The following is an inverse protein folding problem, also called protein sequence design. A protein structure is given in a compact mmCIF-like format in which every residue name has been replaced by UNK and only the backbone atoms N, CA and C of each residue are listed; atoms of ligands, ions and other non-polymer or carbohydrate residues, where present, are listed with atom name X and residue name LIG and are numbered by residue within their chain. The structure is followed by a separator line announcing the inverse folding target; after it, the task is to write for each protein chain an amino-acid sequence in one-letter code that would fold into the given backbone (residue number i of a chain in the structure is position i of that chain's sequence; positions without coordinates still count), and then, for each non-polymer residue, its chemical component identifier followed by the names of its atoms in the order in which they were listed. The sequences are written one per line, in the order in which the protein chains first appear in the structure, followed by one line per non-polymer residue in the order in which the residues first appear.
data_IF_806454727211
#
_entry.id   IF_806454727211
#
_cell.length_a   1.000
_cell.length_b   1.000
_cell.length_c   1.000
_cell.angle_alpha   90.00
_cell.angle_beta   90.00
_cell.angle_gamma   90.00
#
_symmetry.space_group_name_H-M   'P 1'
#
loop_
_entity.id
_entity.type
_entity.pdbx_description
1 polymer ?
#
# COMPACT_ATOMS: atom_id res chain seq x y z
N UNK A 1 -4.57 11.18 13.69
CA UNK A 1 -5.15 10.42 12.57
C UNK A 1 -6.29 9.59 13.33
N UNK A 2 -5.42 9.04 14.45
CA UNK A 2 -6.47 7.48 14.94
C UNK A 2 -7.76 8.06 15.39
N UNK A 3 -7.47 9.51 16.18
CA UNK A 3 -8.72 9.87 16.14
C UNK A 3 -9.59 10.80 14.93
N UNK A 4 -9.60 10.37 14.16
CA UNK A 4 -10.69 11.09 12.84
C UNK A 4 -11.20 9.91 12.28
N UNK A 5 -12.73 10.75 12.27
CA UNK A 5 -13.82 9.85 12.01
C UNK A 5 -13.73 8.94 10.94
N UNK A 6 -14.38 8.08 10.92
CA UNK A 6 -14.39 6.61 9.92
C UNK A 6 -13.88 7.23 8.18
N UNK A 7 -14.84 8.24 7.72
CA UNK A 7 -15.11 8.99 6.69
C UNK A 7 -13.85 9.74 6.60
N UNK A 8 -13.38 10.19 7.29
CA UNK A 8 -11.97 10.83 6.85
C UNK A 8 -10.82 10.09 6.71
N UNK A 9 -10.88 9.24 7.87
CA UNK A 9 -10.01 7.86 8.02
C UNK A 9 -9.97 7.56 6.61
N UNK A 10 -10.84 6.92 5.85
CA UNK A 10 -11.53 5.99 4.70
C UNK A 10 -10.74 7.02 3.68
N UNK A 11 -10.78 8.21 3.68
CA UNK A 11 -9.96 9.60 2.64
C UNK A 11 -8.78 9.31 2.26
N UNK A 12 -8.29 9.09 3.81
CA UNK A 12 -6.54 9.47 3.68
C UNK A 12 -6.35 8.09 3.08
N UNK A 13 -6.91 7.46 3.66
CA UNK A 13 -6.58 5.64 2.99
C UNK A 13 -6.73 5.86 1.22
N UNK A 14 -7.73 6.20 0.88
CA UNK A 14 -8.27 6.02 -0.65
C UNK A 14 -7.12 7.47 -1.74
N UNK A 15 -6.82 8.14 -0.59
CA UNK A 15 -5.56 9.21 -1.26
C UNK A 15 -4.14 8.06 -1.77
N UNK A 16 -3.97 7.21 -1.18
CA UNK A 16 -2.67 6.30 -1.99
C UNK A 16 -2.32 5.46 -2.91
N UNK A 17 -1.57 5.36 -3.56
CA UNK A 17 -1.42 4.59 -4.73
C UNK A 17 -1.86 3.24 -4.41
N UNK A 18 -2.11 1.94 -5.35
CA UNK A 18 -1.72 0.87 -5.56
C UNK A 18 -0.51 0.22 -5.73
N UNK A 19 -0.43 -0.85 -5.06
CA UNK A 19 1.13 -1.60 -5.37
C UNK A 19 1.19 -2.00 -6.74
N UNK A 20 2.72 -1.35 -7.10
CA UNK A 20 2.75 -2.14 -8.85
C UNK A 20 1.28 -1.84 -9.50
N UNK A 21 0.58 -0.86 -9.60
CA UNK A 21 -0.52 -0.66 -10.54
C UNK A 21 0.11 -0.04 -11.55
N UNK A 22 -1.18 0.51 -12.12
CA UNK A 22 -0.45 0.98 -13.54
C UNK A 22 0.28 2.47 -13.38
N UNK A 23 -0.16 3.35 -12.55
CA UNK A 23 0.71 4.17 -12.53
C UNK A 23 1.91 4.42 -11.82
N UNK A 24 2.58 2.97 -10.97
CA UNK A 24 3.99 2.72 -10.60
C UNK A 24 4.36 2.62 -11.81
N UNK A 25 3.89 1.55 -12.63
CA UNK A 25 4.63 1.13 -13.64
C UNK A 25 4.63 2.24 -14.89
N UNK A 26 3.91 3.34 -14.62
CA UNK A 26 4.00 4.40 -16.21
C UNK A 26 5.16 5.45 -15.34
N UNK A 27 5.19 5.68 -13.97
CA UNK A 27 6.22 6.07 -13.62
C UNK A 27 5.56 7.33 -13.24
N UNK A 28 4.41 7.23 -12.49
CA UNK A 28 3.32 8.43 -12.12
C UNK A 28 2.99 8.53 -11.32
N UNK A 29 3.94 7.50 -9.82
CA UNK A 29 4.01 8.49 -8.26
C UNK A 29 4.73 9.49 -7.91
N UNK A 30 4.38 9.75 -6.70
CA UNK A 30 5.25 10.60 -6.18
C UNK A 30 6.47 9.79 -5.91
N UNK A 31 8.29 10.80 -5.35
CA UNK A 31 9.45 10.48 -5.33
C UNK A 31 9.36 9.60 -4.06
N UNK A 32 8.35 9.59 -3.25
CA UNK A 32 8.77 8.53 -1.69
C UNK A 32 7.99 7.46 -2.57
N UNK A 33 6.42 7.04 -2.61
CA UNK A 33 6.36 5.95 -3.40
C UNK A 33 7.01 5.39 -4.59
N UNK A 34 7.58 6.07 -5.15
CA UNK A 34 8.22 5.24 -5.94
C UNK A 34 9.45 4.63 -5.74
N UNK A 35 10.40 5.51 -4.81
CA UNK A 35 11.49 4.74 -4.32
C UNK A 35 10.70 3.80 -3.08
N UNK A 36 9.64 3.55 -2.52
CA UNK A 36 9.34 2.59 -1.83
C UNK A 36 9.12 1.51 -2.30
N UNK A 37 8.51 1.24 -3.70
CA UNK A 37 8.06 0.17 -4.05
C UNK A 37 9.13 -0.28 -4.80
N UNK A 38 9.93 0.59 -5.57
CA UNK A 38 11.52 0.10 -5.86
C UNK A 38 12.14 -0.60 -5.22
N UNK A 39 12.68 -0.20 -4.23
CA UNK A 39 13.35 -1.07 -2.69
C UNK A 39 12.49 -1.86 -2.49
N UNK A 40 11.21 -1.99 -2.70
CA UNK A 40 10.36 -3.86 -2.51
C UNK A 40 10.49 -4.68 -4.04
N UNK A 41 10.98 -3.89 -4.78
CA UNK A 41 11.12 -4.76 -5.79
C UNK A 41 9.74 -5.02 -6.90
N UNK A 42 9.14 -3.82 -6.48
CA UNK A 42 7.37 -3.84 -6.83
C UNK A 42 7.76 -3.76 -8.56
N UNK A 43 8.92 -2.43 -9.22
CA UNK A 43 9.20 -2.29 -10.00
C UNK A 43 9.82 -3.30 -11.38
N UNK A 44 10.24 -4.02 -10.60
CA UNK A 44 10.48 -5.47 -11.25
C UNK A 44 9.42 -6.81 -11.28
N UNK A 45 8.21 -6.68 -11.22
CA UNK A 45 7.42 -7.93 -10.96
C UNK A 45 7.11 -8.11 -12.92
N UNK A 46 7.19 -9.79 -12.96
CA UNK A 46 6.91 -10.47 -13.90
C UNK A 46 5.40 -10.24 -14.11
N UNK A 47 5.30 -10.37 -15.66
CA UNK A 47 3.88 -10.35 -16.09
C UNK A 47 2.93 -10.85 -14.96
N UNK A 48 3.28 -11.95 -15.25
CA UNK A 48 2.40 -13.17 -13.93
C UNK A 48 2.17 -12.20 -12.51
N UNK A 49 3.38 -11.58 -11.73
CA UNK A 49 3.24 -11.12 -10.86
C UNK A 49 2.70 -9.69 -10.64
N UNK A 50 2.69 -9.15 -11.91
CA UNK A 50 1.88 -7.52 -12.31
C UNK A 50 0.21 -7.96 -12.37
N UNK A 51 -0.35 -9.34 -13.14
CA UNK A 51 -1.39 -9.50 -12.92
C UNK A 51 -2.18 -9.78 -11.68
N UNK A 52 -1.23 -10.40 -10.89
CA UNK A 52 -1.46 -10.55 -9.75
C UNK A 52 -1.85 -9.56 -8.76
N UNK A 53 -1.17 -8.25 -8.81
CA UNK A 53 -1.17 -7.59 -8.28
C UNK A 53 -2.41 -6.72 -8.74
N UNK A 54 -2.64 -6.72 -9.68
CA UNK A 54 -4.18 -6.24 -10.42
C UNK A 54 -5.39 -6.68 -9.62
N UNK A 55 -5.19 -8.03 -9.89
CA UNK A 55 -6.17 -8.90 -9.43
C UNK A 55 -6.62 -8.72 -7.78
N UNK A 56 -5.69 -8.61 -6.87
CA UNK A 56 -5.56 -8.32 -5.77
C UNK A 56 -5.86 -6.79 -5.36
N UNK A 57 -5.44 -5.77 -6.19
CA UNK A 57 -5.94 -4.71 -5.98
C UNK A 57 -7.13 -4.68 -6.33
N UNK A 58 -7.86 -4.93 -7.34
CA UNK A 58 -9.31 -4.31 -7.92
C UNK A 58 -10.42 -5.33 -6.58
N UNK A 59 -9.79 -6.53 -6.51
CA UNK A 59 -10.43 -7.49 -5.60
C UNK A 59 -10.87 -7.00 -4.01
N UNK A 60 -9.04 -6.24 -3.43
CA UNK A 60 -9.29 -5.75 -1.93
C UNK A 60 -10.24 -4.26 -2.47
N UNK A 61 -10.17 -3.28 -2.94
CA UNK A 61 -11.05 -2.26 -3.44
C UNK A 61 -12.60 -2.17 -3.52
N UNK A 62 -12.84 -3.51 -4.23
CA UNK A 62 -14.35 -3.58 -4.21
C UNK A 62 -15.19 -4.51 -3.04
N UNK A 63 -14.23 -4.87 -2.15
CA UNK A 63 -14.48 -5.17 -1.24
C UNK A 63 -14.56 -4.58 0.22
N UNK A 64 -13.60 -3.15 0.29
CA UNK A 64 -13.36 -2.55 1.14
C UNK A 64 -13.63 -1.21 1.16
N UNK A 65 -13.73 -0.95 -0.65
CA UNK A 65 -13.52 0.98 -0.93
C UNK A 65 -12.10 1.62 -0.86
N UNK A 66 -11.38 1.06 -0.43
CA UNK A 66 -9.94 2.24 -0.25
C UNK A 66 -8.64 0.98 -0.74
N UNK A 67 -8.24 1.45 -1.26
CA UNK A 67 -6.96 0.70 -1.71
C UNK A 67 -6.24 0.29 -0.62
N UNK A 68 -5.05 -0.98 -0.50
CA UNK A 68 -4.64 -1.55 -0.25
C UNK A 68 -3.39 -0.84 0.37
N UNK A 69 -2.74 -0.50 1.59
CA UNK A 69 -1.89 0.06 1.99
C UNK A 69 -0.60 -0.79 2.81
N UNK A 70 0.63 -0.67 2.43
CA UNK A 70 1.43 -1.30 3.43
C UNK A 70 2.59 -0.86 3.67
N UNK A 71 3.38 -0.64 4.30
CA UNK A 71 4.85 0.01 4.94
C UNK A 71 5.52 -1.44 4.09
N UNK A 72 6.39 -1.12 3.50
CA UNK A 72 6.87 -2.16 2.17
C UNK A 72 8.55 -2.41 2.79
N UNK A 73 8.70 -1.53 3.02
CA UNK A 73 10.23 -1.17 3.86
C UNK A 73 10.29 -2.41 4.60
N UNK A 74 11.41 -3.44 4.27
CA UNK A 74 11.65 -4.88 4.85
C UNK A 74 11.28 -5.88 4.34
N UNK A 75 10.45 -5.46 3.40
CA UNK A 75 9.49 -6.94 2.79
C UNK A 75 10.05 -6.47 1.37
N UNK A 76 9.85 -7.36 0.66
CA UNK A 76 9.62 -8.12 -0.99
C UNK A 76 8.73 -8.14 -1.36
N UNK A 77 8.56 -8.39 -3.07
CA UNK A 77 7.12 -8.44 -3.42
C UNK A 77 6.47 -10.04 -3.18
N UNK A 78 6.87 -10.72 -3.06
CA UNK A 78 6.43 -12.10 -2.36
C UNK A 78 6.09 -11.95 -0.80
N UNK A 79 6.94 -11.44 -0.23
CA UNK A 79 6.37 -10.67 1.50
C UNK A 79 4.79 -10.35 1.26
N UNK A 80 5.00 -8.85 0.26
CA UNK A 80 3.86 -8.01 0.17
C UNK A 80 2.58 -9.12 -0.35
N UNK A 81 2.90 -10.03 -1.45
CA UNK A 81 1.74 -10.87 -2.16
C UNK A 81 1.01 -11.91 -0.91
N UNK A 82 1.69 -11.74 -0.12
CA UNK A 82 1.39 -13.03 1.14
C UNK A 82 0.71 -11.97 1.92
N UNK A 83 0.99 -11.17 2.19
CA UNK A 83 0.19 -9.96 3.33
C UNK A 83 -0.93 -9.63 2.74
N UNK A 84 -0.91 -9.76 1.53
CA UNK A 84 -2.03 -8.89 0.29
C UNK A 84 -3.15 -9.81 0.82
N UNK A 85 -2.73 -11.40 0.44
CA UNK A 85 -3.80 -12.22 0.45
C UNK A 85 -4.76 -12.73 1.96
N UNK A 86 -3.73 -12.69 2.83
CA UNK A 86 -3.89 -12.53 4.39
C UNK A 86 -5.33 -11.17 4.37
N UNK A 87 -4.73 -10.40 4.08
CA UNK A 87 -5.66 -9.11 4.66
C UNK A 87 -6.76 -9.31 3.74
N UNK A 88 -7.07 -9.67 2.51
CA UNK A 88 -8.22 -9.59 1.93
C UNK A 88 -9.03 -10.54 2.47
N UNK A 89 -9.02 -11.05 3.49
CA UNK A 89 -10.22 -12.08 4.73
C UNK A 89 -10.18 -11.92 5.58
N UNK A 90 -9.90 -10.54 5.93
CA UNK A 90 -10.03 -9.67 7.35
C UNK A 90 -11.49 -8.90 6.71
N UNK A 91 -12.06 -8.76 8.01
CA UNK A 91 -12.97 -7.45 7.36
C UNK A 91 -12.64 -5.89 7.91
N UNK A 92 -14.01 -4.98 7.02
CA UNK A 92 -13.85 -4.10 6.86
C UNK A 92 -13.11 -2.90 7.93
N UNK A 93 -14.03 -3.17 8.83
CA UNK A 93 -13.29 -2.49 10.76
C UNK A 93 -11.65 -2.93 10.71
N UNK A 94 -11.19 -4.12 10.58
CA UNK A 94 -9.81 -4.16 11.11
C UNK A 94 -9.31 -3.95 9.93
N UNK A 95 -9.24 -3.97 8.76
CA UNK A 95 -8.95 -3.52 7.56
C UNK A 95 -8.38 -2.17 7.32
N UNK A 96 -9.81 -1.32 7.75
CA UNK A 96 -9.57 0.24 7.94
C UNK A 96 -8.22 0.56 9.40
N UNK A 97 -8.72 -0.34 10.46
CA UNK A 97 -7.66 0.07 11.32
C UNK A 97 -6.24 -0.20 11.16
N UNK A 98 -6.27 -1.44 10.30
CA UNK A 98 -4.72 -1.79 9.59
C UNK A 98 -3.96 -0.80 8.77
N UNK A 99 -4.70 -0.35 7.80
CA UNK A 99 -4.93 0.57 6.64
C UNK A 99 -3.68 2.28 7.44
N UNK A 100 -4.46 2.97 8.53
CA UNK A 100 -4.25 3.93 9.03
C UNK A 100 -3.03 3.22 9.64
N UNK A 101 -2.63 2.25 10.44
CA UNK A 101 -1.80 1.95 11.05
C UNK A 101 -0.19 2.08 10.44
N UNK A 102 -0.81 0.91 8.88
CA UNK A 102 0.50 1.22 8.22
C UNK A 102 0.51 2.64 7.58
N UNK A 103 -0.34 3.49 7.36
CA UNK A 103 0.02 4.96 7.14
C UNK A 103 1.00 5.75 8.00
N UNK A 104 0.88 5.54 8.91
CA UNK A 104 1.27 6.06 10.30
C UNK A 104 2.74 5.70 9.72
N UNK A 105 3.21 4.26 9.95
CA UNK A 105 4.57 3.57 10.02
C UNK A 105 5.33 4.24 8.36
N UNK A 106 4.53 4.63 7.86
CA UNK A 106 5.02 4.91 6.07
C UNK A 106 5.24 6.21 6.25
N UNK A 107 4.51 7.23 7.31
CA UNK A 107 4.98 8.52 7.79
C UNK A 107 6.18 8.35 8.62
N UNK A 108 6.14 7.88 9.53
CA UNK A 108 7.65 7.33 10.50
C UNK A 108 8.87 7.06 9.80
N UNK A 109 9.05 6.10 8.94
CA UNK A 109 9.94 5.73 7.79
C UNK A 109 10.59 7.32 6.92
N UNK A 110 9.14 7.70 6.59
CA UNK A 110 9.84 8.72 5.44
C UNK A 110 10.53 10.03 6.34
N UNK A 111 9.93 10.35 7.60
CA UNK A 111 10.53 10.94 8.02
C UNK A 111 12.20 11.40 9.07
N UNK A 112 12.64 9.93 9.26
CA UNK A 112 13.49 9.02 9.48
C UNK A 112 14.47 9.05 8.29
N UNK A 113 14.14 8.79 7.30
CA UNK A 113 14.83 9.16 5.98
C UNK A 113 15.49 10.68 5.51
N UNK A 114 14.35 11.15 6.09
CA UNK A 114 14.61 13.17 5.80
C UNK A 114 15.86 13.84 6.74
N UNK A 115 15.38 12.79 7.83
CA UNK A 115 16.32 13.46 9.81
C UNK A 115 17.72 13.32 9.17
N UNK A 116 17.95 11.99 8.37
CA UNK A 116 19.47 11.25 8.20
C UNK A 116 20.24 11.63 6.98
N UNK A 117 19.13 12.86 6.08
CA UNK A 117 19.99 13.53 5.20
C UNK A 117 20.36 14.85 5.89
#
# INVERSE_FOLDING_TARGET
LQQASSEQQIKVIQAHPDLAGKAAMAGELTQDSTSEQAGAGLDQCSPEEFARFEYLNAAYKEKFGFPFVVAVKGLDRHGILAAFEERLHNDAATERQTAIEQIIRIARFRLRARAEQ
#
